data_IF_422449254032
#
_entry.id   IF_422449254032
#
_cell.length_a   1.000
_cell.length_b   1.000
_cell.length_c   1.000
_cell.angle_alpha   90.00
_cell.angle_beta   90.00
_cell.angle_gamma   90.00
#
_symmetry.space_group_name_H-M   'P 1'
#
loop_
_entity.id
_entity.type
_entity.pdbx_description
1 polymer ?
#
# COMPACT_ATOMS: atom_id res chain seq x y z
N UNK A 1 4.13 -17.69 9.45
CA UNK A 1 5.31 -17.61 8.36
C UNK A 1 5.22 -16.32 7.46
N UNK A 2 5.59 -15.43 7.36
CA UNK A 2 5.19 -13.80 7.43
C UNK A 2 5.72 -13.13 6.05
N UNK A 3 5.58 -14.06 5.39
CA UNK A 3 6.94 -14.39 3.72
C UNK A 3 6.14 -12.80 2.91
N UNK A 4 4.21 -13.15 3.21
CA UNK A 4 3.67 -12.32 2.32
C UNK A 4 2.73 -10.73 2.99
N UNK A 5 3.18 -10.57 4.17
CA UNK A 5 3.29 -9.76 5.12
C UNK A 5 2.64 -8.34 4.25
N UNK A 6 3.91 -7.58 3.86
CA UNK A 6 4.26 -6.52 3.04
C UNK A 6 2.45 -6.52 1.85
N UNK A 7 2.83 -7.30 0.90
CA UNK A 7 1.84 -7.54 -0.26
C UNK A 7 0.19 -7.56 0.13
N UNK A 8 0.07 -8.61 1.12
CA UNK A 8 -1.22 -8.79 1.75
C UNK A 8 -1.77 -7.53 2.51
N UNK A 9 -0.66 -6.83 3.50
CA UNK A 9 -1.12 -5.70 3.77
C UNK A 9 -1.35 -4.28 2.89
N UNK A 10 -0.49 -4.25 1.98
CA UNK A 10 -1.34 -3.55 0.28
C UNK A 10 -2.19 -3.77 0.11
N UNK A 11 -2.55 -5.41 -0.25
CA UNK A 11 -4.14 -5.62 -0.54
C UNK A 11 -5.27 -5.13 0.15
N UNK A 12 -5.26 -5.18 1.12
CA UNK A 12 -5.86 -4.71 2.80
C UNK A 12 -6.14 -3.25 2.40
N UNK A 13 -4.90 -2.55 2.42
CA UNK A 13 -5.32 -0.83 2.09
C UNK A 13 -5.97 -0.81 0.98
N UNK A 14 -5.71 -1.20 0.24
CA UNK A 14 -6.44 -0.71 -1.83
C UNK A 14 -8.22 -1.18 -1.21
N UNK A 15 -8.03 -2.25 -0.79
CA UNK A 15 -9.87 -2.65 -0.47
C UNK A 15 -10.54 -1.35 0.44
N UNK A 16 -9.56 -0.71 1.58
CA UNK A 16 -10.64 0.14 2.56
C UNK A 16 -10.09 1.53 1.27
N UNK A 17 -9.15 1.29 0.99
CA UNK A 17 -8.92 2.82 -0.36
C UNK A 17 -10.20 3.08 -1.12
N UNK A 18 -10.51 1.44 -1.80
CA UNK A 18 -11.93 1.57 -2.55
C UNK A 18 -13.30 1.65 -1.80
N UNK A 19 -13.34 1.27 -0.69
CA UNK A 19 -14.58 1.61 0.29
C UNK A 19 -14.47 3.28 0.69
N UNK A 20 -13.65 3.89 1.14
CA UNK A 20 -13.44 5.26 1.14
C UNK A 20 -13.55 6.05 0.00
N UNK A 21 -13.28 5.77 -1.14
CA UNK A 21 -12.72 6.41 -2.58
C UNK A 21 -14.84 6.70 -3.08
N UNK A 22 -15.36 5.13 -2.81
CA UNK A 22 -16.76 4.83 -3.11
C UNK A 22 -17.62 6.43 -1.99
N UNK A 23 -17.12 6.15 -0.62
CA UNK A 23 -18.08 6.81 0.10
C UNK A 23 -17.95 8.46 -0.24
N UNK A 24 -16.94 9.07 -0.90
CA UNK A 24 -16.40 10.23 -1.43
C UNK A 24 -16.30 10.65 -2.22
N UNK A 25 -17.10 9.49 -3.26
CA UNK A 25 -17.18 10.46 -4.70
C UNK A 25 -16.08 10.39 -5.31
N UNK A 26 -15.04 9.63 -5.37
CA UNK A 26 -13.43 10.08 -5.92
C UNK A 26 -13.22 9.09 -6.72
N UNK A 27 -12.75 9.23 -8.03
CA UNK A 27 -12.28 8.28 -9.08
C UNK A 27 -11.26 7.47 -9.27
N UNK A 28 -10.51 7.85 -8.74
CA UNK A 28 -9.14 7.26 -8.18
C UNK A 28 -8.39 7.21 -7.42
N UNK A 29 -7.07 6.22 -6.85
CA UNK A 29 -6.34 6.21 -5.88
C UNK A 29 -5.27 6.43 -6.25
N UNK A 30 -4.40 7.46 -5.23
CA UNK A 30 -2.94 8.21 -5.74
C UNK A 30 -2.10 7.01 -4.30
N UNK A 31 -0.89 6.78 -5.22
CA UNK A 31 0.10 5.99 -4.36
C UNK A 31 1.36 6.63 -4.98
N UNK A 32 2.57 6.44 -3.74
CA UNK A 32 3.94 7.51 -3.86
C UNK A 32 4.82 5.91 -3.86
N UNK A 33 4.07 4.65 -4.53
CA UNK A 33 4.82 3.53 -4.89
C UNK A 33 5.69 3.59 -5.82
N UNK A 34 7.00 3.34 -5.81
CA UNK A 34 7.71 3.36 -6.63
C UNK A 34 9.08 2.10 -7.08
N UNK A 35 9.49 1.92 -8.01
CA UNK A 35 10.18 0.64 -8.54
C UNK A 35 11.91 0.59 -8.15
N UNK A 36 12.33 2.03 -7.43
CA UNK A 36 13.77 1.81 -6.87
C UNK A 36 14.23 1.52 -5.73
N UNK A 37 12.34 1.65 -4.60
CA UNK A 37 13.15 1.77 -3.12
C UNK A 37 13.07 0.76 -2.22
N UNK A 38 12.33 -0.31 -2.68
CA UNK A 38 12.11 -1.70 -2.13
C UNK A 38 11.86 -2.51 -2.35
N UNK A 39 12.47 -4.09 -1.84
CA UNK A 39 12.52 -5.09 -2.79
C UNK A 39 11.35 -5.84 -3.09
N UNK A 40 9.92 -5.47 -1.79
CA UNK A 40 9.06 -6.09 -2.16
C UNK A 40 7.81 -5.26 -3.77
N UNK A 41 8.26 -4.13 -4.05
CA UNK A 41 7.85 -3.41 -5.09
C UNK A 41 8.31 -3.52 -6.80
N UNK A 42 8.29 -5.21 -6.91
CA UNK A 42 8.43 -5.77 -8.03
C UNK A 42 7.06 -5.38 -9.08
N UNK A 43 7.59 -5.06 -10.38
CA UNK A 43 6.28 -5.12 -11.09
C UNK A 43 5.56 -5.98 -11.10
N UNK A 44 5.70 -7.31 -10.80
CA UNK A 44 4.75 -8.64 -10.21
C UNK A 44 3.83 -8.44 -9.10
N UNK A 45 4.29 -8.09 -8.05
CA UNK A 45 3.86 -7.43 -6.63
C UNK A 45 2.80 -6.51 -7.08
N UNK A 46 3.60 -5.80 -8.16
CA UNK A 46 2.61 -4.30 -7.87
C UNK A 46 1.48 -5.06 -8.99
N UNK A 47 1.21 -5.35 -9.56
CA UNK A 47 0.15 -6.29 -11.14
C UNK A 47 -0.61 -7.18 -9.62
N UNK A 48 0.43 -7.74 -8.33
CA UNK A 48 -1.29 -8.58 -7.61
C UNK A 48 -1.55 -7.78 -6.96
N UNK A 49 -0.80 -6.97 -6.50
CA UNK A 49 -1.78 -5.97 -5.19
C UNK A 49 -3.03 -5.39 -5.79
N UNK A 50 -2.43 -4.55 -7.42
CA UNK A 50 -3.82 -4.10 -8.02
C UNK A 50 -5.13 -4.93 -8.57
N UNK A 51 -4.94 -6.22 -7.87
CA UNK A 51 -6.03 -6.87 -8.73
C UNK A 51 -7.21 -6.86 -7.61
N UNK A 52 -6.66 -6.31 -5.75
CA UNK A 52 -7.34 -6.51 -5.09
C UNK A 52 -8.36 -5.12 -4.83
N UNK A 53 -8.43 -4.13 -5.77
CA UNK A 53 -9.06 -3.49 -5.97
C UNK A 53 -9.69 -2.90 -7.38
N UNK A 54 -10.85 -2.37 -8.05
CA UNK A 54 -11.69 -2.20 -8.85
C UNK A 54 -11.36 -0.72 -9.51
N UNK A 55 -10.15 0.10 -8.30
CA UNK A 55 -10.30 1.52 -8.52
C UNK A 55 -9.07 1.73 -9.55
N UNK A 56 -9.22 2.94 -10.49
CA UNK A 56 -7.63 2.92 -11.14
C UNK A 56 -6.69 3.59 -9.84
N UNK A 57 -5.35 3.14 -10.40
CA UNK A 57 -4.40 3.46 -9.52
C UNK A 57 -3.65 4.03 -9.97
N UNK A 58 -3.22 5.94 -9.59
CA UNK A 58 -2.15 6.41 -10.08
C UNK A 58 -0.96 6.36 -9.42
N UNK A 59 0.36 6.52 -9.89
CA UNK A 59 1.57 5.95 -9.66
C UNK A 59 2.55 6.92 -10.27
N UNK A 60 2.61 8.67 -9.58
CA UNK A 60 3.47 9.42 -10.09
C UNK A 60 4.75 9.13 -9.72
N UNK A 61 5.40 8.30 -8.92
CA UNK A 61 6.45 8.13 -8.74
C UNK A 61 7.28 7.01 -8.96
N UNK A 62 6.53 5.75 -10.13
CA UNK A 62 6.62 4.60 -10.63
C UNK A 62 7.76 4.82 -10.94
N UNK A 63 8.48 5.48 -11.55
CA UNK A 63 9.76 5.12 -12.43
C UNK A 63 10.74 6.40 -12.33
N UNK A 64 10.29 7.21 -10.96
CA UNK A 64 11.61 8.36 -10.76
C UNK A 64 12.77 7.78 -9.95
N UNK A 65 13.54 8.49 -9.92
CA UNK A 65 14.79 8.08 -8.88
C UNK A 65 14.64 8.30 -7.40
N UNK A 66 15.43 8.13 -6.42
CA UNK A 66 14.69 8.05 -5.49
C UNK A 66 15.70 9.33 -4.61
N UNK A 67 16.28 10.25 -5.42
CA UNK A 67 17.13 11.04 -4.91
C UNK A 67 16.00 12.71 -5.89
N UNK A 68 15.29 11.83 -6.63
CA UNK A 68 14.57 12.89 -7.28
C UNK A 68 13.30 12.94 -6.24
N UNK A 69 13.06 11.91 -5.66
CA UNK A 69 11.31 12.18 -5.07
C UNK A 69 12.14 12.78 -3.65
N UNK A 70 13.39 12.51 -3.08
CA UNK A 70 14.17 13.72 -1.81
C UNK A 70 14.30 14.68 -2.33
N UNK A 71 14.58 14.75 -3.66
CA UNK A 71 14.46 16.56 -3.96
C UNK A 71 13.36 17.69 -4.05
N UNK A 72 11.79 16.46 -4.35
CA UNK A 72 10.94 17.36 -4.55
C UNK A 72 9.99 17.24 -3.06
N UNK A 73 10.85 16.06 -2.41
CA UNK A 73 9.91 16.59 -0.71
C UNK A 73 10.86 17.60 -0.17
N UNK A 74 11.68 17.86 -0.17
CA UNK A 74 12.41 19.28 0.53
C UNK A 74 11.90 20.14 -0.43
N UNK A 75 11.73 20.13 -1.60
CA UNK A 75 11.22 21.60 -2.72
C UNK A 75 9.97 21.70 -1.64
N UNK A 76 9.17 21.12 -1.51
CA UNK A 76 7.79 20.92 -1.14
C UNK A 76 7.67 20.93 0.47
N UNK A 77 8.55 21.01 1.23
CA UNK A 77 8.56 20.85 2.31
C UNK A 77 8.53 20.34 3.18
N UNK A 78 8.10 18.67 2.77
CA UNK A 78 7.29 17.32 3.12
C UNK A 78 8.51 16.58 3.77
N UNK A 79 9.47 17.26 3.46
CA UNK A 79 10.95 16.08 3.39
C UNK A 79 11.19 15.83 5.34
N UNK A 80 11.40 16.64 5.74
CA UNK A 80 11.51 16.73 7.43
C UNK A 80 10.17 16.14 8.15
N UNK A 81 8.94 16.22 7.73
CA UNK A 81 8.09 15.75 8.32
C UNK A 81 7.94 14.23 8.25
N UNK A 82 8.29 13.87 7.02
CA UNK A 82 8.48 11.96 6.17
C UNK A 82 9.79 11.38 7.02
N UNK A 83 10.85 11.85 7.78
CA UNK A 83 11.58 11.37 7.92
C UNK A 83 11.66 10.81 9.56
N UNK A 84 11.61 9.41 9.28
CA UNK A 84 10.78 8.54 10.80
C UNK A 84 10.68 7.11 10.31
N UNK A 85 11.31 6.33 11.66
CA UNK A 85 10.88 5.10 11.68
C UNK A 85 9.79 4.29 11.17
N UNK A 86 9.89 3.63 9.92
CA UNK A 86 8.53 3.01 9.53
C UNK A 86 8.02 2.04 10.55
N UNK A 87 6.79 1.68 10.69
CA UNK A 87 6.65 0.99 12.11
C UNK A 87 6.86 -0.56 11.37
N UNK A 88 6.35 -0.71 9.78
CA UNK A 88 6.26 -1.54 8.69
C UNK A 88 7.87 -2.66 8.53
N UNK A 89 9.11 -1.86 9.21
CA UNK A 89 10.17 -2.27 8.74
C UNK A 89 10.52 -3.21 10.54
N UNK A 90 9.56 -2.89 11.44
CA UNK A 90 9.72 -3.77 12.64
C UNK A 90 8.80 -5.20 12.47
N UNK A 91 7.75 -5.09 11.35
CA UNK A 91 6.76 -6.31 11.82
C UNK A 91 7.02 -7.17 10.13
N UNK A 92 7.51 -6.50 9.41
CA UNK A 92 7.91 -7.48 8.16
C UNK A 92 8.52 -8.77 8.30
N UNK A 93 8.46 -9.33 7.50
CA UNK A 93 9.61 -10.45 7.20
C UNK A 93 10.98 -10.08 6.69
N UNK A 94 11.91 -10.80 7.43
CA UNK A 94 13.41 -10.55 6.54
C UNK A 94 13.60 -10.62 5.46
N UNK A 95 12.41 -11.76 5.05
CA UNK A 95 12.62 -12.20 3.31
C UNK A 95 11.34 -12.56 3.01
N UNK A 96 11.12 -10.93 2.59
CA UNK A 96 9.57 -10.65 1.63
C UNK A 96 9.66 -11.39 0.66
N UNK A 97 8.63 -11.69 0.19
CA UNK A 97 8.14 -12.35 -1.40
C UNK A 97 8.47 -11.02 -2.32
N UNK A 98 9.32 -11.58 -3.65
CA UNK A 98 9.16 -10.55 -4.44
C UNK A 98 8.68 -11.01 -5.34
N UNK A 99 7.79 -11.86 -5.84
CA UNK A 99 6.72 -12.58 -6.24
C UNK A 99 5.99 -13.32 -5.96
N UNK A 100 4.41 -12.96 -5.98
CA UNK A 100 3.53 -13.72 -5.36
C UNK A 100 2.51 -13.28 -6.48
N UNK A 101 1.42 -14.25 -6.72
CA UNK A 101 0.41 -14.83 -7.22
C UNK A 101 -1.15 -13.98 -6.61
N UNK A 102 -1.69 -13.46 -7.09
CA UNK A 102 -2.99 -13.70 -6.82
C UNK A 102 -4.02 -14.93 -5.62
N UNK A 103 -3.47 -16.08 -6.17
CA UNK A 103 -4.43 -17.29 -5.67
C UNK A 103 -3.46 -17.49 -4.10
N UNK A 104 -2.52 -17.04 -4.20
CA UNK A 104 -1.41 -17.00 -3.15
C UNK A 104 -1.93 -16.45 -2.00
N UNK A 105 -2.49 -15.09 -2.41
CA UNK A 105 -2.46 -13.95 -1.32
C UNK A 105 -4.06 -13.99 -0.44
N UNK A 106 -5.11 -14.92 -1.84
CA UNK A 106 -6.41 -14.58 -1.31
C UNK A 106 -6.50 -16.21 -0.34
N UNK A 107 -5.37 -17.47 -0.71
CA UNK A 107 -5.44 -17.80 0.19
C UNK A 107 -4.89 -17.83 1.35
N UNK A 108 -3.73 -16.81 1.55
CA UNK A 108 -3.85 -16.11 3.08
C UNK A 108 -4.95 -15.24 3.55
N UNK A 109 -5.10 -14.27 2.78
CA UNK A 109 -6.43 -13.65 3.15
C UNK A 109 -7.91 -14.69 3.85
N UNK A 110 -8.46 -15.64 3.03
CA UNK A 110 -9.14 -16.54 3.82
C UNK A 110 -8.69 -17.49 5.01
N UNK A 111 -7.11 -17.13 5.64
CA UNK A 111 -6.92 -17.80 6.95
C UNK A 111 -7.68 -16.72 7.86
N UNK A 112 -7.86 -15.31 7.57
CA UNK A 112 -8.50 -14.58 8.46
C UNK A 112 -9.58 -14.06 8.16
N UNK A 113 -10.15 -13.16 8.96
CA UNK A 113 -11.52 -12.79 9.08
C UNK A 113 -11.63 -11.39 8.66
N UNK A 114 -11.04 -11.25 7.24
CA UNK A 114 -10.76 -9.99 6.94
C UNK A 114 -12.00 -9.21 6.37
N UNK A 115 -12.91 -9.74 6.22
CA UNK A 115 -14.37 -8.98 5.86
C UNK A 115 -14.70 -8.08 7.35
N UNK A 116 -14.67 -9.15 8.14
CA UNK A 116 -14.63 -8.34 9.87
C UNK A 116 -13.69 -7.20 9.94
N UNK A 117 -12.24 -7.24 9.83
CA UNK A 117 -11.18 -6.56 10.23
C UNK A 117 -11.44 -5.11 9.02
N UNK A 118 -11.49 -5.21 8.09
CA UNK A 118 -11.92 -4.05 6.79
C UNK A 118 -13.06 -3.29 7.57
N UNK A 119 -13.92 -3.94 8.17
CA UNK A 119 -15.06 -3.31 8.55
C UNK A 119 -14.88 -2.68 9.82
N UNK A 120 -14.38 -2.92 10.87
CA UNK A 120 -13.83 -2.41 11.79
C UNK A 120 -12.56 -1.52 11.29
N UNK A 121 -11.94 -1.36 10.92
CA UNK A 121 -11.12 -0.12 10.69
C UNK A 121 -11.78 0.54 9.94
N UNK A 122 -12.77 0.33 9.33
CA UNK A 122 -14.00 1.50 8.42
C UNK A 122 -14.69 2.03 9.91
N UNK A 123 -14.90 1.41 10.76
CA UNK A 123 -15.77 2.15 11.85
C UNK A 123 -14.84 2.94 12.78
N UNK A 124 -13.95 2.58 12.87
CA UNK A 124 -12.82 3.45 13.88
C UNK A 124 -12.41 4.50 12.99
N UNK A 125 -11.91 4.46 11.70
CA UNK A 125 -11.38 5.64 11.33
C UNK A 125 -11.90 7.31 11.66
N UNK A 126 -10.93 7.90 11.65
CA UNK A 126 -10.93 9.60 12.13
C UNK A 126 -10.74 10.29 10.81
N UNK A 127 -10.89 11.02 10.32
CA UNK A 127 -11.11 12.30 9.38
C UNK A 127 -10.43 13.06 10.00
N UNK A 128 -9.21 13.23 9.48
CA UNK A 128 -8.58 14.81 10.15
C UNK A 128 -8.87 16.04 9.15
N UNK A 129 -9.60 17.08 9.30
CA UNK A 129 -9.33 17.69 8.38
C UNK A 129 -8.69 19.15 9.53
N UNK A 130 -7.83 20.05 8.00
CA UNK A 130 -7.07 21.27 9.09
C UNK A 130 -7.49 22.10 8.57
#
# INVERSE_FOLDING_TARGET
NNHYYFVFLKRVFFRLAEKIALENQCDFVVTGENLGQVSSQTLSNLATVAQATTFPIVRPLLGMEKNEIISLARQFGSHDISVGPELCDFLGSKKPATCSTNSQLEAEEKKIALNALLKDALHQKQVVSH
#
